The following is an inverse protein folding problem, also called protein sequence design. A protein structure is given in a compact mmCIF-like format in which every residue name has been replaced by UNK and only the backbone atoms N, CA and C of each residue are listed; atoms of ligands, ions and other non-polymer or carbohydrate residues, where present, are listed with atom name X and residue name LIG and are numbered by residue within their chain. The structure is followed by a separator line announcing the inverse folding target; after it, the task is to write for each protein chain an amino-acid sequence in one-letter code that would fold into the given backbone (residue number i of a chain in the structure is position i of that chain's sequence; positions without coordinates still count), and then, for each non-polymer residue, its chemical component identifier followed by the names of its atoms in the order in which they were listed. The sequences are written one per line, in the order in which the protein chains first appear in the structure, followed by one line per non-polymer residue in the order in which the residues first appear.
data_IF_283925054652
#
_entry.id   IF_283925054652
#
_cell.length_a   1.000
_cell.length_b   1.000
_cell.length_c   1.000
_cell.angle_alpha   90.00
_cell.angle_beta   90.00
_cell.angle_gamma   90.00
#
_symmetry.space_group_name_H-M   'P 1'
#
loop_
_entity.id
_entity.type
_entity.pdbx_description
1 polymer ?
#
# COMPACT_ATOMS: atom_id res chain seq x y z
N UNK A 1 -23.58 -15.11 28.05
CA UNK A 1 -23.08 -15.35 26.91
C UNK A 1 -23.45 -14.73 26.06
N UNK A 2 -22.41 -14.04 25.56
CA UNK A 2 -22.81 -13.30 24.28
C UNK A 2 -22.69 -13.89 23.07
N UNK A 3 -24.24 -13.99 22.12
CA UNK A 3 -24.42 -14.51 20.86
C UNK A 3 -23.46 -14.22 19.85
N UNK A 4 -22.95 -14.72 18.86
CA UNK A 4 -22.36 -14.47 17.79
C UNK A 4 -23.46 -14.55 16.86
N UNK A 5 -23.05 -13.34 16.02
CA UNK A 5 -23.98 -13.13 14.86
C UNK A 5 -23.16 -13.69 14.06
N UNK A 6 -23.57 -15.06 13.25
CA UNK A 6 -23.12 -15.75 11.96
C UNK A 6 -23.56 -14.53 10.75
N UNK A 7 -23.04 -14.29 10.46
CA UNK A 7 -22.24 -13.59 8.94
C UNK A 7 -22.81 -14.36 7.91
N UNK A 8 -23.28 -14.66 7.99
CA UNK A 8 -23.59 -15.72 6.42
C UNK A 8 -23.85 -14.86 5.37
N UNK A 9 -22.39 -14.64 4.86
CA UNK A 9 -21.69 -13.99 3.12
C UNK A 9 -20.28 -14.32 3.39
N UNK A 10 -20.06 -14.61 2.58
CA UNK A 10 -18.45 -14.53 1.72
C UNK A 10 -17.77 -13.05 1.60
N UNK A 11 -17.39 -12.80 2.72
CA UNK A 11 -16.63 -11.75 2.84
C UNK A 11 -15.33 -11.80 2.67
N UNK A 12 -14.84 -11.17 1.59
CA UNK A 12 -13.30 -11.05 0.88
C UNK A 12 -12.94 -10.16 1.62
N UNK A 13 -11.96 -9.85 2.46
CA UNK A 13 -10.52 -8.81 2.91
C UNK A 13 -10.07 -8.61 1.32
N UNK A 14 -10.25 -7.15 1.05
CA UNK A 14 -9.80 -6.42 -0.10
C UNK A 14 -8.42 -5.59 0.57
N UNK A 15 -8.22 -5.38 1.44
CA UNK A 15 -7.00 -4.51 2.15
C UNK A 15 -7.20 -3.36 2.28
N UNK A 16 -6.77 -1.79 3.00
CA UNK A 16 -6.95 -0.77 3.20
C UNK A 16 -5.62 -0.44 2.76
N UNK A 17 -5.26 0.72 1.79
CA UNK A 17 -3.96 1.21 1.19
C UNK A 17 -3.72 2.32 2.57
N UNK A 18 -4.82 2.95 3.27
CA UNK A 18 -3.92 3.93 4.38
C UNK A 18 -3.66 2.95 5.02
N UNK A 19 -3.59 1.60 5.48
CA UNK A 19 -3.31 0.61 6.15
C UNK A 19 -2.16 0.17 5.95
N UNK A 20 -1.93 -0.28 4.31
CA UNK A 20 -0.62 -0.31 3.92
C UNK A 20 0.45 0.64 3.54
N UNK A 21 -0.22 1.46 3.44
CA UNK A 21 0.99 3.05 3.68
C UNK A 21 1.36 3.14 5.11
N UNK A 22 0.83 2.95 5.99
CA UNK A 22 1.03 3.02 7.81
C UNK A 22 2.23 1.86 8.14
N UNK A 23 1.87 0.46 7.57
CA UNK A 23 2.74 -0.73 7.70
C UNK A 23 3.89 -0.31 6.39
N UNK A 24 4.04 0.28 5.47
CA UNK A 24 5.55 1.23 4.90
C UNK A 24 6.58 1.73 6.10
N UNK A 25 5.44 3.00 6.21
CA UNK A 25 6.19 4.22 7.10
C UNK A 25 6.77 3.07 8.16
N UNK A 26 5.88 2.68 9.57
CA UNK A 26 6.69 1.67 10.38
C UNK A 26 7.85 0.78 9.51
N UNK A 27 8.04 0.12 8.58
CA UNK A 27 8.69 -0.54 8.07
C UNK A 27 9.92 0.32 7.49
N UNK A 28 9.93 1.54 7.09
CA UNK A 28 11.07 2.02 7.39
C UNK A 28 11.60 2.55 8.20
N UNK A 29 10.84 3.17 8.97
CA UNK A 29 11.15 3.59 10.54
C UNK A 29 11.97 2.31 11.58
N UNK A 30 11.79 1.02 11.02
CA UNK A 30 12.18 0.20 12.06
C UNK A 30 13.94 -0.08 12.65
N UNK A 31 14.79 -0.08 11.16
CA UNK A 31 16.20 0.16 11.15
C UNK A 31 16.66 1.93 11.84
N UNK A 32 18.20 1.74 12.30
CA UNK A 32 18.50 2.50 13.12
C UNK A 32 19.04 3.63 11.87
N UNK A 33 18.64 5.07 12.49
CA UNK A 33 18.72 6.57 11.15
C UNK A 33 19.97 6.16 10.50
N UNK A 34 20.90 5.65 11.05
CA UNK A 34 22.10 5.27 10.12
C UNK A 34 22.15 4.68 9.05
N UNK A 35 21.49 4.00 9.20
CA UNK A 35 21.05 2.84 8.08
C UNK A 35 20.16 3.27 7.28
N UNK A 36 19.54 4.23 7.68
CA UNK A 36 18.30 4.81 6.82
C UNK A 36 18.83 5.69 5.80
N UNK A 37 20.43 6.54 5.83
CA UNK A 37 20.26 7.38 5.13
C UNK A 37 20.80 7.10 3.55
N UNK A 38 21.48 5.96 3.57
CA UNK A 38 22.49 5.79 2.65
C UNK A 38 21.95 4.90 1.37
N UNK A 39 20.60 4.05 1.42
CA UNK A 39 20.21 3.15 1.06
C UNK A 39 18.41 3.27 0.55
N UNK A 40 18.11 3.57 -0.79
CA UNK A 40 17.02 3.50 -1.25
C UNK A 40 15.82 2.02 -1.28
N UNK A 41 15.68 1.81 -0.21
CA UNK A 41 14.75 0.58 0.98
C UNK A 41 13.65 0.70 -0.21
N UNK A 42 13.04 -0.65 0.03
CA UNK A 42 11.63 -1.15 -0.33
C UNK A 42 11.15 -0.28 0.12
N UNK A 43 10.81 0.11 1.46
CA UNK A 43 9.99 0.99 1.58
C UNK A 43 9.80 1.94 1.42
N UNK A 44 10.84 2.40 1.64
CA UNK A 44 10.96 4.02 0.87
C UNK A 44 10.27 4.06 -0.90
N UNK A 45 11.11 3.20 -1.60
CA UNK A 45 10.01 3.23 -2.79
C UNK A 45 8.79 3.18 -2.84
N UNK A 46 8.25 1.71 -2.06
CA UNK A 46 7.03 1.91 -2.32
C UNK A 46 5.98 3.33 -1.51
N UNK A 47 6.39 3.88 -0.86
CA UNK A 47 5.70 4.77 -0.15
C UNK A 47 5.85 6.31 -1.10
N UNK A 48 6.80 6.48 -2.25
CA UNK A 48 6.92 7.23 -3.29
C UNK A 48 5.97 7.15 -4.15
N UNK A 49 5.74 5.72 -4.12
CA UNK A 49 4.54 5.66 -5.05
C UNK A 49 3.01 5.86 -4.64
N UNK A 50 2.69 5.52 -3.20
CA UNK A 50 2.06 6.06 -2.48
C UNK A 50 1.41 7.64 -2.31
N UNK A 51 2.13 8.44 -2.12
CA UNK A 51 3.03 9.55 -2.41
C UNK A 51 2.36 10.37 -3.81
N UNK A 52 2.35 9.68 -4.61
CA UNK A 52 2.01 10.09 -6.08
C UNK A 52 0.74 9.78 -6.10
N UNK A 53 -0.13 8.37 -5.72
CA UNK A 53 -1.55 8.25 -5.85
C UNK A 53 -2.02 9.25 -4.85
N UNK A 54 -1.54 9.78 -3.54
CA UNK A 54 -2.51 10.58 -3.03
C UNK A 54 -2.09 12.00 -3.84
N UNK A 55 -1.13 12.63 -4.42
CA UNK A 55 -0.88 14.15 -4.94
C UNK A 55 -1.56 13.46 -5.76
N UNK A 56 -2.09 12.63 -6.88
CA UNK A 56 -3.01 12.53 -8.30
C UNK A 56 -4.62 12.99 -7.50
N UNK A 57 -4.99 11.90 -6.24
CA UNK A 57 -5.95 11.98 -5.58
C UNK A 57 -6.44 14.15 -4.94
N UNK A 58 -5.42 14.04 -4.78
CA UNK A 58 -5.74 15.74 -4.38
C UNK A 58 -5.80 16.64 -5.62
N UNK A 59 -5.49 16.46 -6.54
CA UNK A 59 -4.81 17.17 -7.44
C UNK A 59 -6.81 16.82 -8.57
N UNK A 60 -7.46 16.06 -8.58
CA UNK A 60 -8.09 15.53 -9.15
C UNK A 60 -9.80 15.94 -8.37
N UNK A 61 -9.24 16.47 -6.98
CA UNK A 61 -10.75 16.03 -6.05
C UNK A 61 -11.99 17.12 -6.88
N UNK A 62 -11.63 18.13 -7.29
CA UNK A 62 -12.59 19.01 -7.59
C UNK A 62 -12.93 19.11 -8.92
N UNK A 63 -12.78 17.98 -9.44
CA UNK A 63 -13.13 17.77 -11.17
C UNK A 63 -14.48 16.69 -10.84
N UNK A 64 -15.22 16.77 -11.93
CA UNK A 64 -16.57 16.06 -12.12
C UNK A 64 -16.07 14.75 -11.87
N UNK A 65 -17.19 13.31 -11.82
CA UNK A 65 -17.15 12.37 -11.44
C UNK A 65 -16.48 11.93 -12.67
N UNK A 66 -17.02 11.96 -13.33
CA UNK A 66 -16.40 11.19 -15.28
C UNK A 66 -15.18 11.59 -15.32
N UNK A 67 -14.71 12.99 -15.02
CA UNK A 67 -12.96 13.23 -15.50
C UNK A 67 -12.50 12.94 -14.38
N UNK A 68 -12.72 12.34 -12.93
CA UNK A 68 -12.23 11.68 -12.06
C UNK A 68 -11.57 10.10 -12.49
N UNK A 69 -12.86 10.06 -12.98
CA UNK A 69 -12.71 8.11 -13.62
C UNK A 69 -11.87 7.84 -14.53
N UNK A 70 -12.04 8.87 -15.54
CA UNK A 70 -10.69 8.83 -16.50
C UNK A 70 -9.57 8.95 -16.11
N UNK A 71 -9.32 9.71 -15.54
CA UNK A 71 -7.88 10.19 -14.76
C UNK A 71 -7.66 8.82 -13.99
N UNK A 72 -8.14 8.28 -12.61
CA UNK A 72 -8.24 7.26 -12.39
C UNK A 72 -7.79 6.06 -13.18
N UNK A 73 -8.32 6.11 -14.34
CA UNK A 73 -8.38 4.59 -15.51
C UNK A 73 -6.78 5.09 -15.93
N UNK A 74 -6.44 6.78 -16.44
CA UNK A 74 -5.22 7.01 -17.31
C UNK A 74 -4.17 6.72 -16.29
N UNK A 75 -4.38 7.33 -15.17
CA UNK A 75 -3.10 7.62 -14.12
C UNK A 75 -2.78 7.15 -12.92
N UNK A 76 -4.04 6.43 -12.29
CA UNK A 76 -4.44 5.81 -10.57
C UNK A 76 -3.53 4.29 -11.24
N UNK A 77 -4.54 3.82 -11.94
CA UNK A 77 -4.23 2.22 -12.46
C UNK A 77 -3.44 1.77 -12.70
N UNK A 78 -2.37 2.66 -13.52
CA UNK A 78 -0.92 1.92 -13.45
C UNK A 78 0.30 1.88 -12.38
N UNK A 79 -0.02 3.00 -11.36
CA UNK A 79 0.95 3.06 -10.12
C UNK A 79 0.07 2.05 -9.28
N UNK A 80 -1.05 1.66 -9.45
CA UNK A 80 -1.51 0.56 -8.24
C UNK A 80 -0.92 -0.89 -9.17
N UNK A 81 -1.05 -0.93 -10.53
CA UNK A 81 -0.53 -1.79 -11.05
C UNK A 81 0.95 -2.06 -10.85
N UNK A 82 1.16 -1.20 -10.62
CA UNK A 82 3.14 -1.30 -10.34
C UNK A 82 3.36 -1.82 -8.82
N UNK A 83 2.30 -1.56 -8.09
CA UNK A 83 2.26 -2.13 -6.82
C UNK A 83 2.74 -3.71 -6.48
N UNK A 84 1.64 -4.25 -7.06
CA UNK A 84 1.34 -5.65 -6.59
C UNK A 84 2.72 -6.31 -7.00
N UNK A 85 3.32 -6.31 -8.42
CA UNK A 85 4.59 -7.23 -8.60
C UNK A 85 5.71 -6.77 -7.72
N UNK A 86 6.14 -5.32 -7.71
CA UNK A 86 6.68 -5.01 -6.89
C UNK A 86 6.61 -5.53 -5.39
N UNK A 87 5.53 -5.94 -4.75
CA UNK A 87 5.36 -6.54 -3.23
C UNK A 87 5.96 -8.04 -3.76
N UNK A 88 4.95 -8.71 -4.38
CA UNK A 88 5.03 -10.50 -5.16
C UNK A 88 6.44 -10.43 -5.32
N UNK A 89 7.40 -9.66 -6.08
CA UNK A 89 9.11 -10.05 -6.16
C UNK A 89 9.92 -9.92 -5.35
N UNK A 90 9.34 -9.44 -4.12
CA UNK A 90 9.81 -9.04 -2.73
C UNK A 90 9.62 -10.00 -1.36
N UNK A 91 8.18 -10.47 -1.70
CA UNK A 91 7.46 -11.46 -0.68
C UNK A 91 8.40 -12.73 -0.03
N UNK A 92 9.17 -13.88 -1.29
CA UNK A 92 10.03 -14.20 -0.85
C UNK A 92 11.58 -13.64 -0.56
N UNK A 93 11.97 -12.79 -1.04
CA UNK A 93 12.95 -12.20 -0.07
C UNK A 93 13.30 -11.25 0.95
N UNK A 94 12.21 -11.37 1.89
CA UNK A 94 11.61 -11.20 3.24
C UNK A 94 10.84 -11.93 4.06
N UNK A 95 11.41 -11.68 5.51
CA UNK A 95 11.46 -12.77 6.10
C UNK A 95 9.90 -12.33 7.00
N UNK A 96 9.12 -13.24 6.82
CA UNK A 96 7.46 -13.10 7.42
C UNK A 96 7.47 -12.20 8.68
N UNK A 97 8.30 -12.31 9.45
CA UNK A 97 8.49 -11.49 11.05
C UNK A 97 8.47 -10.13 10.57
N UNK A 98 9.35 -9.94 10.00
CA UNK A 98 10.21 -8.46 10.09
C UNK A 98 9.22 -7.21 8.91
N UNK A 99 9.23 -6.21 9.55
CA UNK A 99 8.60 -5.02 9.67
C UNK A 99 8.03 -4.97 8.33
N UNK A 100 8.81 -4.93 7.08
CA UNK A 100 8.79 -4.90 5.16
C UNK A 100 8.03 -5.81 5.16
N UNK A 101 8.33 -7.48 5.57
CA UNK A 101 7.59 -8.56 5.44
C UNK A 101 5.75 -8.57 5.66
N UNK A 102 5.42 -7.67 6.99
CA UNK A 102 4.54 -7.55 7.72
C UNK A 102 3.39 -6.34 6.60
N UNK A 103 4.50 -5.60 5.96
CA UNK A 103 3.92 -4.77 4.87
C UNK A 103 3.50 -5.31 3.52
N UNK A 104 4.73 -5.94 3.43
CA UNK A 104 4.33 -6.94 1.77
C UNK A 104 3.26 -7.75 1.42
N UNK A 105 2.63 -8.45 2.89
CA UNK A 105 2.04 -9.63 2.91
C UNK A 105 0.55 -8.55 3.23
N UNK A 106 0.54 -7.60 3.80
CA UNK A 106 -1.08 -6.78 3.80
C UNK A 106 -1.58 -6.24 2.49
N UNK A 107 -0.36 -5.92 1.34
CA UNK A 107 -0.65 -5.50 0.18
C UNK A 107 -0.92 -6.19 -1.05
N UNK A 108 -0.71 -7.61 -0.70
CA UNK A 108 -0.59 -8.93 -1.63
C UNK A 108 -2.08 -9.63 -1.61
#
# INVERSE_FOLDING_TARGET
MAMRAELSGDCILVGCMAHARRKFDEALKAPPKESRKNKRSLAQTTLRQFSHLYALEKQIKGLMLEQRYLLRQEKSKPLLGALKPLCNDNLTKTTKDSAIGKAIRYTT
#
